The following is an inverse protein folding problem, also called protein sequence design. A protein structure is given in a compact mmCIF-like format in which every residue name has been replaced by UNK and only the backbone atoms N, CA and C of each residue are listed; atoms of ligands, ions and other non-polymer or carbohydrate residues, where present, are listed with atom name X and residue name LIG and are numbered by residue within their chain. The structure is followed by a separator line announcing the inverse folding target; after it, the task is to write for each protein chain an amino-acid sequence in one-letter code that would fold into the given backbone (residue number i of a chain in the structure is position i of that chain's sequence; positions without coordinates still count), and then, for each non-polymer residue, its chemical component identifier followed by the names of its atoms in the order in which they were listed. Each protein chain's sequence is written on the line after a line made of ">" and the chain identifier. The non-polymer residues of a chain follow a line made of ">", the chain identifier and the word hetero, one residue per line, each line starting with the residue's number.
data_IF_376267950372
#
_entry.id   IF_376267950372
#
_cell.length_a   1.000
_cell.length_b   1.000
_cell.length_c   1.000
_cell.angle_alpha   90.00
_cell.angle_beta   90.00
_cell.angle_gamma   90.00
#
_symmetry.space_group_name_H-M   'P 1'
#
loop_
_entity.id
_entity.type
_entity.pdbx_description
1 polymer ?
#
# COMPACT_ATOMS: atom_id res chain seq x y z
N UNK A 1 -15.99 37.76 21.72
CA UNK A 1 -14.95 37.27 20.66
C UNK A 1 -14.49 36.74 21.01
N UNK A 2 -14.45 35.14 20.48
CA UNK A 2 -13.67 34.14 20.18
C UNK A 2 -13.97 32.82 19.30
N UNK A 3 -13.49 33.53 17.83
CA UNK A 3 -13.43 32.26 16.95
C UNK A 3 -12.72 31.75 17.02
N UNK A 4 -13.21 30.51 17.30
CA UNK A 4 -12.33 29.40 17.27
C UNK A 4 -12.25 28.21 15.65
N UNK A 5 -11.49 29.15 15.15
CA UNK A 5 -10.74 28.96 13.65
C UNK A 5 -10.46 26.83 13.72
N UNK A 6 -11.54 26.49 13.34
CA UNK A 6 -11.26 24.93 13.26
C UNK A 6 -10.81 24.54 12.30
N UNK A 7 -9.37 24.36 12.13
CA UNK A 7 -8.33 23.83 10.65
C UNK A 7 -9.05 22.55 10.75
N UNK A 8 -9.94 22.59 9.20
CA UNK A 8 -10.30 21.14 9.37
C UNK A 8 -9.08 20.44 8.13
N UNK A 9 -8.61 19.36 8.88
CA UNK A 9 -7.63 18.61 8.07
C UNK A 9 -8.39 17.67 6.85
N UNK A 10 -8.42 18.78 5.66
CA UNK A 10 -9.15 18.17 4.37
C UNK A 10 -8.17 17.06 3.67
N UNK A 11 -8.46 16.08 3.48
CA UNK A 11 -7.98 14.91 2.78
C UNK A 11 -8.02 15.37 1.28
N UNK A 12 -6.90 15.22 0.39
CA UNK A 12 -6.32 15.72 -0.57
C UNK A 12 -6.90 15.03 -1.72
N UNK A 13 -7.30 13.36 -1.73
CA UNK A 13 -7.92 12.49 -2.67
C UNK A 13 -9.46 12.08 -2.29
N UNK A 14 -10.18 11.60 -3.15
CA UNK A 14 -11.73 11.10 -3.32
C UNK A 14 -11.95 9.78 -4.36
N UNK A 15 -12.72 9.00 -3.76
CA UNK A 15 -12.94 7.72 -4.73
C UNK A 15 -13.20 8.61 -6.30
N UNK A 16 -12.78 8.09 -7.06
CA UNK A 16 -13.05 7.81 -8.10
C UNK A 16 -11.94 8.67 -9.22
N UNK A 17 -11.27 9.57 -8.12
CA UNK A 17 -9.59 10.72 -8.97
C UNK A 17 -8.07 9.35 -8.75
N UNK A 18 -7.69 10.23 -9.82
CA UNK A 18 -6.34 9.33 -10.34
C UNK A 18 -5.53 9.85 -8.29
N UNK A 19 -4.16 9.77 -8.54
CA UNK A 19 -3.27 9.48 -7.51
C UNK A 19 -2.80 11.41 -7.85
N UNK A 20 -2.71 12.42 -6.85
CA UNK A 20 -2.49 13.80 -6.79
C UNK A 20 -1.03 14.11 -7.11
N UNK A 21 -0.20 12.75 -6.90
CA UNK A 21 1.42 13.23 -7.12
C UNK A 21 1.75 13.84 -9.04
N UNK A 22 2.24 14.67 -8.70
CA UNK A 22 2.71 15.20 -10.00
C UNK A 22 3.65 14.19 -10.65
N UNK A 23 3.40 14.11 -12.09
CA UNK A 23 4.01 13.30 -13.39
C UNK A 23 4.19 11.56 -12.79
N UNK A 24 2.90 11.49 -11.75
CA UNK A 24 2.47 9.75 -11.38
C UNK A 24 1.70 9.44 -12.52
N UNK A 25 0.67 9.75 -13.17
CA UNK A 25 -0.62 9.61 -14.25
C UNK A 25 -1.42 8.83 -13.94
N UNK A 26 -1.01 8.00 -12.70
CA UNK A 26 -2.34 7.04 -12.42
C UNK A 26 -3.85 7.43 -12.37
N UNK A 27 -4.39 7.23 -12.54
CA UNK A 27 -5.82 7.42 -13.31
C UNK A 27 -6.90 7.62 -12.24
N UNK A 28 -7.54 6.39 -11.98
CA UNK A 28 -8.57 6.39 -11.09
C UNK A 28 -8.29 4.94 -10.22
N UNK A 29 -8.42 5.43 -8.95
CA UNK A 29 -8.91 4.79 -7.67
C UNK A 29 -9.87 4.33 -7.21
N UNK A 30 -10.71 3.42 -7.52
CA UNK A 30 -12.25 3.72 -6.32
C UNK A 30 -12.56 3.54 -5.19
N UNK A 31 -11.26 3.21 -3.97
CA UNK A 31 -11.58 2.68 -2.86
C UNK A 31 -9.83 3.10 -2.66
N UNK A 32 -9.78 3.85 -1.03
CA UNK A 32 -8.37 4.16 -0.43
C UNK A 32 -7.51 3.25 -0.47
N UNK A 33 -8.01 1.92 -0.27
CA UNK A 33 -6.57 0.96 0.22
C UNK A 33 -6.26 0.89 -1.34
N UNK A 34 -6.89 0.95 -2.81
CA UNK A 34 -5.74 0.64 -3.74
C UNK A 34 -4.91 1.91 -3.95
N UNK A 35 -5.47 3.17 -3.47
CA UNK A 35 -4.63 4.27 -3.71
C UNK A 35 -3.52 4.24 -2.51
N UNK A 36 -3.93 3.39 -1.54
CA UNK A 36 -3.06 3.67 -0.64
C UNK A 36 -2.02 2.61 -1.08
N UNK A 37 -2.52 1.07 -1.27
CA UNK A 37 -1.30 0.17 -2.00
C UNK A 37 -0.69 0.90 -3.32
N UNK A 38 -0.90 1.60 -4.01
CA UNK A 38 -0.61 2.24 -5.23
C UNK A 38 0.46 2.85 -4.55
N UNK A 39 0.01 3.83 -3.86
CA UNK A 39 1.66 4.73 -3.12
C UNK A 39 2.82 4.00 -2.57
N UNK A 40 2.64 2.72 -1.47
CA UNK A 40 3.52 2.09 -1.02
C UNK A 40 4.48 1.50 -2.34
N UNK A 41 3.84 0.89 -3.53
CA UNK A 41 4.43 0.62 -4.83
C UNK A 41 5.28 1.84 -5.64
N UNK A 42 5.15 2.95 -5.59
CA UNK A 42 5.38 3.97 -6.54
C UNK A 42 6.21 5.30 -5.79
N UNK A 43 5.49 5.71 -4.12
CA UNK A 43 6.07 6.88 -3.44
C UNK A 43 6.54 6.39 -2.93
N UNK A 44 6.85 5.46 -2.24
CA UNK A 44 8.34 4.88 -1.58
C UNK A 44 9.18 4.22 -2.33
N UNK A 45 10.86 4.87 -1.25
CA UNK A 45 11.49 4.44 -2.02
C UNK A 45 12.39 3.16 -1.83
N UNK A 46 11.85 2.48 -1.05
CA UNK A 46 12.12 1.26 -0.56
C UNK A 46 10.92 0.56 -0.76
N UNK A 47 10.80 -0.79 -1.57
CA UNK A 47 9.76 -1.53 -1.47
C UNK A 47 10.01 -2.89 -1.16
N UNK A 48 8.84 -4.04 -0.26
CA UNK A 48 8.80 -5.11 -0.88
C UNK A 48 9.17 -6.18 -1.87
N UNK A 49 10.00 -6.79 -1.88
CA UNK A 49 10.03 -8.18 -2.89
C UNK A 49 9.67 -9.37 -2.34
N UNK A 50 8.62 -10.18 -3.01
CA UNK A 50 8.15 -11.41 -2.20
C UNK A 50 8.66 -12.77 -3.13
N UNK A 51 9.63 -13.05 -2.68
CA UNK A 51 9.75 -14.53 -3.49
C UNK A 51 9.64 -15.75 -3.39
N UNK A 52 9.16 -16.62 -4.37
CA UNK A 52 8.58 -17.70 -4.34
C UNK A 52 9.08 -18.79 -3.10
N UNK A 53 9.12 -19.35 -2.06
CA UNK A 53 9.74 -20.44 -1.44
C UNK A 53 10.45 -21.34 -2.19
N UNK A 54 9.71 -21.65 -3.52
CA UNK A 54 10.36 -23.00 -3.71
C UNK A 54 11.07 -22.68 -5.71
N UNK A 55 11.52 -21.46 -5.52
CA UNK A 55 11.86 -21.25 -7.09
C UNK A 55 12.05 -19.69 -7.21
N UNK A 56 12.81 -19.42 -8.41
CA UNK A 56 13.44 -18.02 -8.40
C UNK A 56 12.76 -17.19 -8.73
N UNK A 57 11.29 -17.22 -8.81
CA UNK A 57 10.07 -16.27 -8.98
C UNK A 57 10.28 -14.94 -7.97
N UNK A 58 10.02 -13.94 -8.36
CA UNK A 58 9.49 -12.43 -7.21
C UNK A 58 8.80 -12.01 -7.63
N UNK A 59 7.90 -11.49 -7.11
CA UNK A 59 7.00 -10.82 -7.38
C UNK A 59 6.82 -9.47 -6.67
N UNK A 60 5.72 -8.58 -7.12
CA UNK A 60 6.04 -6.82 -5.97
C UNK A 60 4.46 -7.01 -4.54
N UNK A 61 4.11 -8.12 -4.83
CA UNK A 61 2.74 -8.37 -3.97
C UNK A 61 3.12 -10.04 -3.37
N UNK A 62 2.53 -9.62 -2.28
CA UNK A 62 2.18 -11.47 -0.97
C UNK A 62 1.08 -12.14 -2.38
N UNK A 63 -0.18 -11.49 -3.22
CA UNK A 63 -0.85 -12.10 -3.12
C UNK A 63 -0.72 -12.48 -4.20
N UNK A 64 0.11 -12.38 -5.68
CA UNK A 64 0.82 -12.65 -6.65
C UNK A 64 1.91 -13.70 -6.79
N UNK A 65 2.79 -14.14 -5.17
CA UNK A 65 3.32 -15.14 -5.42
C UNK A 65 2.73 -16.26 -4.95
N UNK A 66 1.52 -15.94 -4.02
CA UNK A 66 0.18 -17.44 -3.64
C UNK A 66 -0.68 -17.81 -5.41
N UNK A 67 -0.48 -16.66 -6.43
CA UNK A 67 -1.35 -17.32 -7.57
C UNK A 67 -0.12 -17.91 -7.67
N UNK A 68 1.16 -17.42 -8.33
CA UNK A 68 1.97 -18.24 -8.91
C UNK A 68 2.23 -19.44 -8.41
N UNK A 69 2.11 -19.57 -7.28
CA UNK A 69 2.56 -20.27 -6.07
C UNK A 69 1.85 -21.87 -7.26
N UNK A 70 0.35 -21.43 -6.29
CA UNK A 70 -0.96 -22.25 -6.71
C UNK A 70 -0.86 -23.27 -8.22
N UNK A 71 -0.56 -21.95 -9.26
CA UNK A 71 -0.67 -22.58 -10.74
C UNK A 71 0.98 -23.14 -11.19
N UNK A 72 1.52 -22.61 -10.21
CA UNK A 72 3.30 -23.52 -11.23
C UNK A 72 3.84 -25.23 -10.13
N UNK A 73 3.10 -24.88 -8.77
CA UNK A 73 3.52 -25.63 -7.72
C UNK A 73 2.37 -26.14 -7.02
N UNK A 74 1.17 -26.23 -7.61
CA UNK A 74 0.22 -26.42 -6.80
C UNK A 74 -0.24 -25.96 -5.48
N UNK A 75 -0.99 -26.27 -5.19
CA UNK A 75 -2.15 -25.85 -3.92
C UNK A 75 -1.63 -26.28 -2.40
N UNK A 76 -1.07 -25.69 -1.43
CA UNK A 76 -1.12 -25.48 -0.25
C UNK A 76 -2.43 -26.12 0.74
N UNK A 77 -2.61 -26.98 0.95
CA UNK A 77 -4.09 -27.76 1.88
C UNK A 77 -3.93 -26.75 3.09
N UNK A 78 -4.95 -26.64 3.55
CA UNK A 78 -5.52 -25.88 4.21
C UNK A 78 -5.28 -24.19 4.30
N UNK A 79 -4.67 -23.58 5.41
CA UNK A 79 -5.17 -22.58 5.27
C UNK A 79 -2.97 -21.97 5.61
N UNK A 80 -2.50 -22.36 5.30
CA UNK A 80 -1.14 -22.41 5.36
C UNK A 80 -0.63 -21.34 4.04
N UNK A 81 -1.20 -20.28 3.26
CA UNK A 81 -0.77 -19.58 2.36
C UNK A 81 0.56 -18.88 2.89
N UNK A 82 1.19 -19.00 3.94
CA UNK A 82 1.80 -18.81 4.91
C UNK A 82 3.63 -19.44 3.93
N UNK A 83 3.68 -20.71 4.06
CA UNK A 83 4.48 -21.52 3.06
C UNK A 83 4.96 -21.06 1.59
N UNK A 84 3.85 -20.33 0.95
CA UNK A 84 4.26 -20.18 -0.72
C UNK A 84 5.37 -18.92 -0.81
N UNK A 85 5.75 -18.13 0.51
CA UNK A 85 6.08 -16.90 0.21
C UNK A 85 7.45 -16.71 1.03
N UNK A 86 8.54 -16.76 0.37
CA UNK A 86 9.89 -16.83 1.25
C UNK A 86 9.90 -15.55 2.27
N UNK A 87 11.30 -15.42 2.14
CA UNK A 87 11.73 -14.26 3.07
C UNK A 87 11.40 -13.16 2.44
N UNK A 88 10.70 -12.28 3.21
CA UNK A 88 10.67 -10.84 2.45
C UNK A 88 11.21 -10.12 2.25
N UNK A 89 12.40 -9.79 1.17
CA UNK A 89 13.13 -8.62 0.92
C UNK A 89 12.78 -7.39 1.17
N UNK A 90 13.61 -6.45 0.95
CA UNK A 90 13.72 -4.66 0.89
C UNK A 90 14.28 -4.26 -0.29
N UNK A 91 14.05 -3.77 -1.47
CA UNK A 91 14.60 -2.96 -2.39
C UNK A 91 14.48 -1.72 -2.91
N UNK A 92 15.44 -1.69 -3.74
CA UNK A 92 15.23 0.20 -3.63
C UNK A 92 13.42 -0.05 -5.03
N UNK A 93 12.97 1.21 -5.15
CA UNK A 93 11.92 1.12 -6.27
C UNK A 93 12.39 1.79 -7.27
N UNK A 94 12.77 0.90 -8.67
CA UNK A 94 13.55 1.48 -10.10
C UNK A 94 12.10 2.58 -11.12
N UNK A 95 11.02 2.29 -9.58
CA UNK A 95 9.91 2.78 -10.43
C UNK A 95 9.59 3.94 -9.52
N UNK A 96 9.92 4.38 -8.61
CA UNK A 96 10.08 5.74 -7.87
C UNK A 96 9.67 7.00 -8.67
N UNK A 97 8.30 7.25 -7.83
CA UNK A 97 8.39 8.83 -8.09
C UNK A 97 8.06 9.82 -6.51
N UNK A 98 8.46 10.86 -6.72
CA UNK A 98 8.63 11.68 -5.61
C UNK A 98 7.42 12.23 -5.67
N UNK A 99 7.03 11.76 -4.03
CA UNK A 99 5.81 12.66 -3.69
C UNK A 99 5.66 14.07 -3.09
N UNK A 100 6.92 14.53 -3.16
CA UNK A 100 7.13 15.94 -2.12
C UNK A 100 6.13 16.83 -3.11
N UNK A 101 5.47 18.07 -2.64
CA UNK A 101 5.72 17.60 -0.92
C UNK A 101 4.36 16.72 0.09
N UNK A 102 3.47 16.25 -0.62
CA UNK A 102 2.45 15.63 -0.46
C UNK A 102 3.02 14.17 0.30
N UNK A 103 2.41 13.57 1.36
CA UNK A 103 2.01 12.22 2.07
C UNK A 103 1.65 11.68 1.96
N UNK A 104 1.51 9.98 2.32
CA UNK A 104 0.11 9.39 2.35
C UNK A 104 -1.15 9.88 3.23
N UNK A 105 -0.61 10.03 4.62
CA UNK A 105 -1.34 10.87 5.45
C UNK A 105 -2.30 12.14 4.94
N UNK A 106 -1.58 13.14 4.25
CA UNK A 106 -2.55 14.30 3.73
C UNK A 106 -3.07 13.78 2.36
N UNK A 107 -2.95 12.57 1.66
CA UNK A 107 -3.45 12.38 0.76
C UNK A 107 -4.96 11.80 1.39
N UNK A 108 -5.48 10.56 1.78
CA UNK A 108 -5.48 9.89 2.39
C UNK A 108 -6.66 10.47 3.59
N UNK A 109 -5.58 11.62 4.35
CA UNK A 109 -6.63 11.89 5.49
C UNK A 109 -5.92 11.13 6.86
N UNK A 110 -6.29 11.46 8.14
CA UNK A 110 -5.71 10.41 9.10
C UNK A 110 -6.98 10.08 9.17
N UNK A 111 -6.94 8.09 9.53
CA UNK A 111 -8.01 7.78 10.19
C UNK A 111 -7.87 8.04 11.48
N UNK A 112 -9.40 9.17 11.92
CA UNK A 112 -9.63 9.21 13.24
C UNK A 112 -10.22 8.51 13.83
N UNK A 113 -9.42 6.61 14.08
CA UNK A 113 -9.82 6.52 15.22
C UNK A 113 -9.39 6.58 16.43
N UNK A 114 -9.67 7.11 17.02
CA UNK A 114 -9.70 6.87 18.78
C UNK A 114 -8.94 5.54 19.58
N UNK A 115 -7.49 5.51 19.80
CA UNK A 115 -6.97 4.75 20.32
C UNK A 115 -7.93 4.14 21.33
N UNK A 116 -9.16 3.00 21.67
CA UNK A 116 -9.03 2.77 23.21
C UNK A 116 -8.62 3.22 24.20
N UNK A 117 -8.30 3.98 24.79
CA UNK A 117 -8.09 4.24 25.84
C UNK A 117 -9.57 3.35 26.87
N UNK A 118 -9.69 2.32 27.32
CA UNK A 118 -10.00 1.44 28.34
C UNK A 118 -9.32 0.15 28.52
N UNK A 119 -8.54 0.15 29.19
CA UNK A 119 -7.77 -0.57 30.76
C UNK A 119 -8.47 0.41 31.76
N UNK A 120 -9.18 -0.11 32.00
CA UNK A 120 -9.31 -0.04 33.78
C UNK A 120 -11.00 -1.21 33.54
#
# INVERSE_FOLDING_TARGET
>A
MKQHSGTTRSRLWFPGRGCPVFGCGARIFRKSYDLKRHWWEKHERIVAAYPCSICSHISKRRFDVIQHFTANHGSVQGNDRGQCVGEVKYQENQRFVDPHPLTLEAVLGKDEFPCEANML
#
